data_IF_774833178355
#
_entry.id   IF_774833178355
#
_cell.length_a   1.000
_cell.length_b   1.000
_cell.length_c   1.000
_cell.angle_alpha   90.00
_cell.angle_beta   90.00
_cell.angle_gamma   90.00
#
_symmetry.space_group_name_H-M   'P 1'
#
loop_
_entity.id
_entity.type
_entity.pdbx_description
1 polymer ?
#
# COMPACT_ATOMS: atom_id res chain seq x y z
N UNK A 1 -12.24 -23.47 20.39
CA UNK A 1 -12.71 -22.06 19.28
C UNK A 1 -13.56 -23.07 18.49
N UNK A 2 -14.61 -22.40 17.62
CA UNK A 2 -15.66 -23.23 16.98
C UNK A 2 -14.74 -22.52 15.94
N UNK A 3 -14.85 -23.68 14.52
CA UNK A 3 -14.17 -23.13 13.20
C UNK A 3 -15.17 -23.93 12.20
N UNK A 4 -14.80 -23.20 10.87
CA UNK A 4 -15.21 -23.31 9.77
C UNK A 4 -14.19 -23.81 8.56
N UNK A 5 -14.56 -24.36 7.54
CA UNK A 5 -13.36 -24.80 6.25
C UNK A 5 -14.06 -23.84 5.34
N UNK A 6 -13.11 -22.87 4.85
CA UNK A 6 -13.43 -22.20 3.56
C UNK A 6 -12.12 -22.51 2.52
N UNK A 7 -12.32 -22.20 1.49
CA UNK A 7 -11.43 -22.32 0.48
C UNK A 7 -10.93 -20.27 0.03
N UNK A 8 -10.10 -20.26 -0.19
CA UNK A 8 -9.75 -18.93 -0.52
C UNK A 8 -8.52 -19.58 -1.74
N UNK A 9 -8.64 -18.65 -2.75
CA UNK A 9 -7.91 -19.50 -3.94
C UNK A 9 -8.00 -20.56 -4.56
N UNK A 10 -7.20 -21.73 -4.18
CA UNK A 10 -6.96 -22.89 -4.43
C UNK A 10 -6.73 -23.77 -3.23
N UNK A 11 -6.63 -22.48 -2.13
CA UNK A 11 -6.07 -23.17 -0.81
C UNK A 11 -7.21 -23.82 -0.03
N UNK A 12 -7.37 -24.22 1.13
CA UNK A 12 -8.46 -24.90 1.84
C UNK A 12 -7.96 -24.40 3.10
N UNK A 13 -8.89 -23.44 3.87
CA UNK A 13 -8.47 -23.09 5.34
C UNK A 13 -9.56 -23.33 6.38
N UNK A 14 -9.15 -24.16 7.68
CA UNK A 14 -10.11 -23.83 8.82
C UNK A 14 -9.33 -22.20 9.53
N UNK A 15 -11.25 -21.49 9.73
CA UNK A 15 -10.62 -20.31 10.23
C UNK A 15 -11.68 -20.42 11.34
N UNK A 16 -11.66 -19.74 12.16
CA UNK A 16 -12.57 -19.36 13.66
C UNK A 16 -14.01 -18.64 12.93
N UNK A 17 -15.11 -19.23 13.73
CA UNK A 17 -16.28 -18.53 13.17
C UNK A 17 -16.95 -17.36 14.53
N UNK A 18 -16.81 -16.23 14.29
CA UNK A 18 -17.01 -15.32 15.27
C UNK A 18 -18.64 -15.83 15.70
N UNK A 19 -18.23 -15.41 16.79
CA UNK A 19 -19.67 -15.32 17.74
C UNK A 19 -20.95 -14.35 17.69
N UNK A 20 -21.64 -14.61 16.82
CA UNK A 20 -22.42 -13.42 16.26
C UNK A 20 -23.33 -12.89 17.76
N UNK A 21 -23.21 -13.50 18.93
CA UNK A 21 -23.77 -13.17 20.26
C UNK A 21 -22.40 -12.33 21.02
N UNK A 22 -21.55 -12.21 20.34
CA UNK A 22 -20.35 -11.47 21.03
C UNK A 22 -20.22 -9.91 21.01
N UNK A 23 -20.53 -9.30 22.05
CA UNK A 23 -20.14 -7.41 21.58
C UNK A 23 -18.81 -7.19 21.68
N UNK A 24 -18.09 -7.87 21.65
CA UNK A 24 -16.43 -7.29 21.27
C UNK A 24 -16.31 -7.26 19.48
N UNK A 25 -15.62 -6.77 19.07
CA UNK A 25 -15.00 -6.66 17.98
C UNK A 25 -14.26 -7.75 17.43
N UNK A 26 -14.61 -8.12 15.77
CA UNK A 26 -13.73 -9.13 15.48
C UNK A 26 -12.48 -9.93 15.92
N UNK A 27 -11.81 -8.30 16.17
CA UNK A 27 -10.43 -8.21 16.36
C UNK A 27 -10.35 -9.43 17.85
N UNK A 28 -10.88 -9.39 18.66
CA UNK A 28 -10.96 -9.80 20.32
C UNK A 28 -10.93 -11.27 20.04
N UNK A 29 -11.10 -11.83 19.17
CA UNK A 29 -11.21 -13.49 18.66
C UNK A 29 -9.60 -13.74 19.15
N UNK A 30 -9.24 -15.01 19.76
CA UNK A 30 -8.13 -15.43 20.08
C UNK A 30 -7.27 -15.54 18.64
N UNK A 31 -8.03 -16.20 17.71
CA UNK A 31 -7.04 -15.69 16.26
C UNK A 31 -8.41 -15.47 15.17
N UNK A 32 -7.57 -14.09 14.57
CA UNK A 32 -8.21 -13.60 13.47
C UNK A 32 -8.33 -14.51 11.62
N UNK A 33 -9.43 -13.88 11.58
CA UNK A 33 -9.79 -14.07 9.80
C UNK A 33 -10.63 -13.04 9.77
N UNK A 34 -10.41 -12.35 8.29
CA UNK A 34 -10.91 -11.08 7.66
C UNK A 34 -11.53 -11.50 6.13
N UNK A 35 -12.84 -11.72 5.67
CA UNK A 35 -12.66 -12.11 4.61
C UNK A 35 -12.86 -11.04 3.35
N UNK A 36 -12.94 -9.60 4.35
CA UNK A 36 -12.96 -8.30 3.62
C UNK A 36 -11.54 -8.16 2.77
N UNK A 37 -10.29 -9.23 3.57
CA UNK A 37 -9.08 -8.93 3.15
C UNK A 37 -8.69 -9.93 2.09
N UNK A 38 -9.42 -10.44 1.56
CA UNK A 38 -9.57 -11.28 0.20
C UNK A 38 -8.22 -10.75 -0.97
N UNK A 39 -9.40 -9.49 -1.51
CA UNK A 39 -8.36 -8.79 -2.51
C UNK A 39 -6.80 -8.72 -2.23
N UNK A 40 -6.82 -8.19 -1.14
CA UNK A 40 -5.28 -8.08 -0.60
C UNK A 40 -4.65 -9.28 -0.65
N UNK A 41 -5.01 -10.28 -0.18
CA UNK A 41 -4.37 -11.36 -0.36
C UNK A 41 -4.43 -12.37 -1.78
N UNK A 42 -5.00 -11.97 -2.83
CA UNK A 42 -5.28 -12.41 -4.16
C UNK A 42 -4.17 -11.30 -4.79
N UNK A 43 -3.92 -10.16 -4.99
CA UNK A 43 -2.76 -9.34 -5.62
C UNK A 43 -1.48 -9.65 -4.97
N UNK A 44 -1.51 -10.11 -3.58
CA UNK A 44 -0.17 -10.32 -2.94
C UNK A 44 0.05 -12.21 -3.64
N UNK A 45 -0.71 -12.88 -3.61
CA UNK A 45 -0.32 -14.33 -4.15
C UNK A 45 -0.13 -13.83 -5.71
N UNK A 46 -0.69 -13.04 -6.27
CA UNK A 46 -0.44 -12.24 -8.02
C UNK A 46 1.19 -11.53 -7.96
N UNK A 47 1.16 -10.59 -7.07
CA UNK A 47 2.59 -9.90 -6.82
C UNK A 47 3.75 -10.48 -6.98
N UNK A 48 3.73 -11.81 -5.70
CA UNK A 48 4.59 -12.35 -5.33
C UNK A 48 4.73 -13.37 -6.54
N UNK A 49 3.93 -14.36 -6.98
CA UNK A 49 3.82 -15.25 -8.00
C UNK A 49 4.80 -14.57 -9.24
N UNK A 50 4.54 -13.20 -10.21
CA UNK A 50 5.13 -12.37 -10.35
C UNK A 50 6.45 -12.13 -10.30
N UNK A 51 7.39 -11.75 -9.45
CA UNK A 51 8.34 -11.51 -8.55
C UNK A 51 9.04 -12.80 -8.67
N UNK A 52 8.57 -13.84 -8.09
CA UNK A 52 9.29 -15.36 -7.99
C UNK A 52 9.70 -15.58 -9.31
N UNK A 53 8.89 -15.52 -10.37
CA UNK A 53 8.34 -16.21 -11.69
C UNK A 53 9.91 -16.91 -12.14
N UNK A 54 11.12 -16.41 -11.55
CA UNK A 54 12.94 -16.95 -11.94
C UNK A 54 13.28 -17.38 -11.20
N UNK A 55 12.77 -17.35 -9.66
CA UNK A 55 13.20 -17.50 -8.47
C UNK A 55 12.57 -17.95 -7.43
N UNK A 56 12.44 -19.87 -7.81
CA UNK A 56 11.52 -20.05 -7.27
C UNK A 56 11.74 -21.02 -5.86
N UNK A 57 13.17 -20.27 -5.44
CA UNK A 57 14.08 -21.16 -4.33
C UNK A 57 14.33 -19.84 -2.95
N UNK A 58 13.06 -18.88 -3.68
CA UNK A 58 12.97 -17.48 -2.66
C UNK A 58 12.82 -18.14 -1.40
N UNK A 59 12.83 -17.45 -0.43
CA UNK A 59 12.34 -17.69 0.68
C UNK A 59 11.18 -16.73 1.21
N UNK A 60 10.03 -16.82 1.82
CA UNK A 60 8.80 -15.76 2.22
C UNK A 60 8.75 -16.15 3.72
N UNK A 61 8.33 -14.67 4.66
CA UNK A 61 8.39 -14.92 5.54
C UNK A 61 6.50 -14.09 5.86
N UNK A 62 5.72 -14.79 6.44
CA UNK A 62 4.55 -14.26 6.91
C UNK A 62 5.08 -13.81 8.33
N UNK A 63 4.82 -12.61 8.31
CA UNK A 63 5.65 -12.39 9.47
C UNK A 63 4.29 -12.28 10.87
N UNK A 64 3.36 -12.31 10.55
CA UNK A 64 1.64 -11.94 11.27
C UNK A 64 0.86 -12.84 11.24
N UNK A 65 0.87 -13.96 10.67
CA UNK A 65 0.62 -14.88 10.57
C UNK A 65 -1.13 -15.07 10.76
N UNK A 66 -1.34 -15.07 12.12
CA UNK A 66 -2.69 -15.40 12.63
C UNK A 66 -3.45 -16.70 11.70
N UNK A 67 -4.54 -16.77 11.41
CA UNK A 67 -4.68 -17.96 10.46
C UNK A 67 -3.92 -18.84 9.67
N UNK A 68 -2.36 -18.57 9.16
CA UNK A 68 -1.83 -18.28 8.48
C UNK A 68 -2.19 -18.60 6.69
N UNK A 69 -3.68 -17.83 6.68
CA UNK A 69 -4.66 -17.84 5.35
C UNK A 69 -3.08 -16.78 4.10
N UNK A 70 -2.96 -16.11 4.47
CA UNK A 70 -1.44 -15.51 3.20
C UNK A 70 -0.58 -16.42 3.25
N UNK A 71 0.12 -16.83 4.22
CA UNK A 71 2.02 -17.53 3.69
C UNK A 71 1.12 -19.01 3.74
N UNK A 72 -0.04 -19.62 3.71
CA UNK A 72 -0.50 -21.10 2.93
C UNK A 72 -0.33 -20.85 1.62
N UNK A 73 -1.20 -19.79 1.19
CA UNK A 73 -1.61 -19.47 -0.16
C UNK A 73 -0.40 -19.37 -1.26
N UNK A 74 0.28 -18.83 -0.62
CA UNK A 74 1.73 -18.68 -1.15
C UNK A 74 2.53 -20.22 -1.07
N UNK A 75 3.10 -20.62 -0.27
CA UNK A 75 2.78 -21.91 -0.09
C UNK A 75 2.44 -22.87 -0.79
N UNK A 76 1.07 -22.34 -1.17
CA UNK A 76 0.17 -23.63 -2.00
C UNK A 76 0.43 -23.32 -3.60
N UNK A 77 -0.29 -22.31 -3.87
CA UNK A 77 -0.69 -21.15 -5.04
C UNK A 77 0.80 -20.69 -5.93
N UNK A 78 1.92 -20.58 -5.16
CA UNK A 78 3.31 -20.33 -5.89
C UNK A 78 4.31 -21.43 -5.42
N UNK A 79 4.06 -21.70 -4.65
CA UNK A 79 5.06 -22.94 -4.47
C UNK A 79 6.53 -22.98 -3.56
N UNK A 80 6.38 -21.28 -3.18
CA UNK A 80 7.97 -21.28 -2.31
C UNK A 80 8.00 -21.55 -0.93
N UNK A 81 9.13 -21.77 -0.41
CA UNK A 81 9.64 -22.41 0.86
C UNK A 81 9.10 -21.13 1.92
N UNK A 82 8.11 -21.38 3.06
CA UNK A 82 7.42 -20.25 3.24
C UNK A 82 7.39 -20.50 4.63
N UNK A 83 7.80 -19.18 5.48
CA UNK A 83 7.56 -19.51 7.32
C UNK A 83 6.52 -18.57 7.64
N UNK A 84 5.72 -19.19 8.30
CA UNK A 84 4.26 -18.25 9.15
C UNK A 84 4.39 -18.00 10.26
N UNK A 85 5.08 -16.18 11.30
CA UNK A 85 5.28 -16.43 12.35
C UNK A 85 3.76 -16.10 13.38
N UNK A 86 3.89 -16.51 14.35
CA UNK A 86 2.48 -15.81 15.26
C UNK A 86 3.36 -15.98 16.60
N UNK A 87 3.29 -14.67 17.21
CA UNK A 87 3.56 -15.24 18.95
C UNK A 87 2.10 -15.77 19.83
N UNK A 88 0.93 -16.14 19.10
CA UNK A 88 -0.07 -16.52 19.84
C UNK A 88 -0.27 -18.15 19.59
N UNK A 89 0.06 -18.97 20.67
CA UNK A 89 0.30 -20.80 20.47
C UNK A 89 -0.91 -20.84 19.99
N UNK A 90 -2.77 -20.53 19.98
CA UNK A 90 -3.85 -20.86 19.32
C UNK A 90 -3.41 -20.50 17.51
N UNK A 91 -3.00 -19.36 17.43
CA UNK A 91 -2.91 -18.86 16.09
C UNK A 91 -1.86 -20.40 15.38
N UNK A 92 -0.61 -20.93 16.10
CA UNK A 92 0.27 -21.43 15.63
C UNK A 92 -0.34 -22.70 15.44
N UNK A 93 -0.90 -23.78 16.63
CA UNK A 93 -1.80 -24.36 16.05
C UNK A 93 -2.59 -24.58 15.30
N UNK A 94 -3.24 -23.47 14.78
CA UNK A 94 -4.50 -23.82 13.56
C UNK A 94 -4.07 -23.48 12.27
N UNK A 95 -2.30 -22.98 12.07
CA UNK A 95 -1.48 -22.71 11.12
C UNK A 95 -1.05 -24.23 10.40
N UNK A 96 -0.28 -25.17 11.68
CA UNK A 96 -0.35 -26.51 11.25
C UNK A 96 -1.39 -27.07 11.09
N UNK A 97 -2.82 -27.45 11.56
CA UNK A 97 -3.76 -28.01 11.44
C UNK A 97 -3.50 -27.41 9.50
N UNK A 98 -3.89 -26.56 9.34
CA UNK A 98 -4.22 -26.11 7.86
C UNK A 98 -2.83 -26.20 7.06
N UNK A 99 -1.71 -26.33 7.21
CA UNK A 99 -0.64 -26.83 6.74
C UNK A 99 -1.00 -27.54 6.34
N UNK A 100 -1.59 -29.43 7.12
CA UNK A 100 -1.73 -30.59 7.27
C UNK A 100 -3.02 -30.58 6.18
N UNK A 101 -4.46 -30.30 6.44
CA UNK A 101 -5.15 -29.58 5.67
C UNK A 101 -4.89 -29.68 4.07
N UNK A 102 -3.90 -28.84 3.59
CA UNK A 102 -3.12 -28.97 2.71
C UNK A 102 -2.17 -29.73 1.93
N UNK A 103 -1.90 -30.57 3.17
CA UNK A 103 -0.58 -31.18 2.66
C UNK A 103 0.81 -31.07 2.21
N UNK A 104 0.75 -29.38 2.79
CA UNK A 104 2.12 -28.70 2.33
C UNK A 104 3.30 -29.39 2.91
N UNK A 105 4.20 -29.46 2.02
CA UNK A 105 5.53 -29.94 2.84
C UNK A 105 6.96 -28.58 2.89
N UNK A 106 6.59 -27.27 2.10
CA UNK A 106 7.46 -26.24 1.99
C UNK A 106 6.82 -25.26 2.63
N UNK A 107 5.97 -25.63 3.92
CA UNK A 107 6.10 -24.09 5.16
C UNK A 107 6.00 -24.97 6.50
N UNK A 108 6.38 -23.87 7.60
CA UNK A 108 6.57 -24.39 8.83
C UNK A 108 5.78 -22.82 9.78
N UNK A 109 5.17 -23.33 10.40
CA UNK A 109 4.48 -22.71 11.58
C UNK A 109 5.80 -22.17 12.80
N UNK A 110 5.93 -20.87 13.21
CA UNK A 110 6.61 -20.83 14.09
C UNK A 110 6.20 -20.03 14.88
N UNK A 111 6.30 -20.35 16.11
CA UNK A 111 5.32 -19.37 17.81
C UNK A 111 7.29 -18.81 18.11
N UNK A 112 6.79 -17.45 17.70
CA UNK A 112 7.89 -16.55 18.35
C UNK A 112 7.47 -15.16 17.59
N UNK A 113 7.49 -14.04 18.43
CA UNK A 113 7.57 -12.80 18.07
C UNK A 113 8.15 -12.27 16.78
N UNK A 114 7.34 -11.96 15.54
CA UNK A 114 7.85 -11.35 14.37
C UNK A 114 9.20 -10.54 14.04
N UNK A 115 9.79 -9.83 15.08
CA UNK A 115 10.95 -9.18 15.32
C UNK A 115 11.85 -10.18 16.16
N UNK A 116 11.82 -10.80 16.90
CA UNK A 116 13.11 -11.87 16.86
C UNK A 116 13.43 -12.58 15.53
N UNK A 117 12.17 -13.47 15.34
CA UNK A 117 12.05 -14.40 13.92
C UNK A 117 13.19 -13.41 13.02
N UNK A 118 12.79 -12.20 12.52
CA UNK A 118 13.26 -11.29 11.40
C UNK A 118 14.96 -10.86 12.09
N UNK A 119 14.67 -10.92 13.58
CA UNK A 119 16.47 -10.48 13.97
C UNK A 119 17.39 -11.92 13.69
N UNK A 120 16.59 -12.97 13.87
CA UNK A 120 18.11 -14.46 13.83
C UNK A 120 17.66 -14.81 12.42
N UNK A 121 17.10 -14.26 11.58
CA UNK A 121 17.30 -14.97 9.94
C UNK A 121 16.87 -13.83 8.93
N UNK A 122 17.26 -14.01 8.09
CA UNK A 122 16.70 -12.87 6.64
C UNK A 122 16.36 -14.10 5.75
N UNK A 123 15.44 -13.39 4.66
CA UNK A 123 14.07 -13.82 4.03
C UNK A 123 14.39 -13.09 2.67
N UNK A 124 14.00 -13.82 1.57
CA UNK A 124 14.26 -13.00 0.26
C UNK A 124 12.71 -12.30 0.17
N UNK A 125 11.57 -12.52 0.66
CA UNK A 125 10.64 -12.03 0.62
C UNK A 125 10.25 -11.76 2.36
N UNK A 126 9.59 -10.72 2.76
CA UNK A 126 9.21 -10.44 3.82
C UNK A 126 7.62 -9.76 3.73
N UNK A 127 6.45 -10.42 4.46
CA UNK A 127 5.28 -9.56 4.44
C UNK A 127 4.69 -9.53 5.49
N UNK A 128 4.84 -7.62 6.04
CA UNK A 128 4.38 -7.06 6.91
C UNK A 128 2.36 -6.93 7.04
N UNK A 129 1.85 -7.81 7.54
CA UNK A 129 0.25 -7.58 7.35
C UNK A 129 0.00 -7.63 8.91
N UNK A 130 0.21 -6.34 10.09
CA UNK A 130 -0.08 -6.31 11.17
C UNK A 130 -1.87 -6.25 11.41
N UNK A 131 -2.21 -6.23 12.29
CA UNK A 131 -3.31 -5.43 12.76
C UNK A 131 -2.70 -4.05 13.43
N UNK A 132 -3.10 -3.27 12.09
CA UNK A 132 -3.04 -1.50 12.36
C UNK A 132 -1.70 -1.06 12.13
N UNK A 133 -0.58 -0.82 12.57
CA UNK A 133 0.62 -0.01 12.23
C UNK A 133 1.40 -0.97 12.29
N UNK A 134 2.25 -0.89 11.01
CA UNK A 134 3.74 -1.62 10.55
C UNK A 134 5.10 -0.92 11.29
N UNK A 135 4.82 0.17 12.16
CA UNK A 135 5.43 1.04 12.33
C UNK A 135 6.50 -0.11 13.40
N UNK A 136 6.19 -0.86 14.61
CA UNK A 136 7.15 -1.53 15.27
C UNK A 136 7.62 -2.85 14.51
N UNK A 137 7.58 -3.40 13.67
CA UNK A 137 8.22 -4.46 12.69
C UNK A 137 9.27 -3.72 11.51
N UNK A 138 8.88 -2.27 11.21
CA UNK A 138 9.58 -1.91 9.61
C UNK A 138 11.14 -2.03 9.96
N UNK A 139 11.17 -1.45 11.22
CA UNK A 139 13.29 -1.55 11.47
C UNK A 139 13.38 -3.25 11.03
N UNK A 140 13.12 -4.06 11.80
CA UNK A 140 13.74 -5.18 11.71
C UNK A 140 13.23 -6.06 10.58
N UNK A 141 12.09 -5.79 9.97
CA UNK A 141 11.92 -6.10 8.29
C UNK A 141 12.65 -5.60 7.33
N UNK A 142 13.02 -4.52 7.51
CA UNK A 142 13.77 -3.89 6.77
C UNK A 142 15.57 -4.06 6.48
N UNK A 143 15.98 -4.45 7.80
CA UNK A 143 17.69 -5.45 8.38
C UNK A 143 16.94 -6.32 7.90
N UNK A 144 16.28 -7.24 7.54
CA UNK A 144 16.50 -8.61 7.69
C UNK A 144 15.81 -8.98 6.04
N UNK A 145 15.35 -8.50 5.12
CA UNK A 145 14.47 -8.37 3.92
C UNK A 145 15.86 -8.41 2.70
N UNK A 146 15.65 -9.12 1.50
CA UNK A 146 16.86 -9.41 0.92
C UNK A 146 16.12 -8.99 -0.71
N UNK A 147 15.08 -9.01 -0.86
CA UNK A 147 14.38 -9.29 -1.95
C UNK A 147 13.10 -8.18 -2.34
N UNK A 148 12.08 -8.07 -1.56
CA UNK A 148 10.81 -7.98 -1.51
C UNK A 148 10.57 -7.67 -0.09
N UNK A 149 10.35 -6.17 -0.09
CA UNK A 149 9.31 -6.04 1.00
C UNK A 149 7.78 -6.06 0.76
N UNK A 150 7.00 -6.57 1.04
CA UNK A 150 5.71 -6.25 1.55
C UNK A 150 4.71 -5.63 2.80
N UNK A 151 4.12 -4.47 2.63
CA UNK A 151 3.66 -3.75 4.40
C UNK A 151 2.37 -2.96 3.81
N UNK A 152 1.42 -4.16 4.58
CA UNK A 152 0.19 -3.23 5.17
C UNK A 152 -0.36 -2.30 6.45
N UNK A 153 -0.81 -1.25 6.06
CA UNK A 153 -1.10 -0.76 7.42
C UNK A 153 -2.48 -0.32 6.86
N UNK A 154 -3.33 -0.89 8.16
CA UNK A 154 -4.44 -0.50 8.82
C UNK A 154 -4.60 0.45 9.02
N UNK A 155 -4.04 1.11 9.97
CA UNK A 155 -4.23 2.33 10.56
C UNK A 155 -4.17 3.61 9.60
N UNK A 156 -5.48 3.22 8.73
CA UNK A 156 -5.49 4.72 8.21
C UNK A 156 -5.51 6.11 8.18
N UNK A 157 -5.82 6.07 9.69
CA UNK A 157 -6.04 7.43 10.26
C UNK A 157 -4.98 8.40 11.12
N UNK A 158 -3.89 7.72 11.44
CA UNK A 158 -2.36 8.01 11.28
C UNK A 158 -1.94 8.78 10.05
N UNK A 159 -1.88 8.00 8.56
CA UNK A 159 -1.41 8.26 7.84
C UNK A 159 -2.10 9.17 6.70
N UNK A 160 -3.78 9.55 6.67
CA UNK A 160 -4.06 10.43 6.13
C UNK A 160 -4.70 11.64 6.93
N UNK A 161 -4.14 12.03 8.31
CA UNK A 161 -4.20 13.40 8.94
C UNK A 161 -5.07 13.34 9.33
N UNK A 162 -5.91 12.62 10.14
CA UNK A 162 -6.92 12.64 10.61
C UNK A 162 -6.58 12.61 12.25
N UNK A 163 -5.37 11.86 12.50
CA UNK A 163 -4.82 11.92 13.98
C UNK A 163 -3.02 12.04 13.77
N UNK A 164 -3.06 13.32 13.57
CA UNK A 164 -1.65 13.73 13.27
C UNK A 164 -0.79 13.63 13.74
N UNK A 165 -1.12 13.41 15.29
CA UNK A 165 0.26 13.07 16.47
C UNK A 165 1.02 11.83 16.16
N UNK A 166 -0.40 10.76 16.27
CA UNK A 166 0.19 9.55 15.83
C UNK A 166 0.84 9.14 14.68
N UNK A 167 0.51 9.92 13.36
CA UNK A 167 1.37 10.07 12.05
C UNK A 167 3.19 10.52 12.26
N UNK A 168 3.13 11.65 12.71
CA UNK A 168 4.10 11.95 13.43
C UNK A 168 4.93 10.81 14.16
N UNK A 169 4.58 10.10 15.06
CA UNK A 169 5.06 9.21 15.88
C UNK A 169 5.51 7.94 15.34
N UNK A 170 4.85 7.57 14.45
CA UNK A 170 4.88 6.06 13.99
C UNK A 170 5.38 5.98 12.48
N UNK A 171 5.70 6.93 11.72
CA UNK A 171 5.68 7.16 10.80
C UNK A 171 7.07 8.74 10.43
N UNK A 172 7.42 9.10 11.20
CA UNK A 172 8.25 10.00 11.27
C UNK A 172 7.94 11.02 10.34
N UNK A 173 6.44 11.49 10.20
CA UNK A 173 6.15 12.29 8.63
C UNK A 173 4.45 13.64 9.48
N UNK A 174 4.94 14.16 8.47
CA UNK A 174 3.14 15.38 9.28
C UNK A 174 2.73 15.12 8.24
N UNK A 175 1.37 14.32 8.45
CA UNK A 175 0.61 13.86 7.19
C UNK A 175 -0.44 15.12 7.54
N UNK A 176 -1.28 15.30 6.29
CA UNK A 176 -2.51 16.65 6.08
C UNK A 176 -3.57 15.79 5.93
N UNK A 177 -4.72 16.29 6.10
CA UNK A 177 -5.86 16.22 6.21
C UNK A 177 -6.23 16.54 4.34
N UNK A 178 -5.96 16.30 3.33
CA UNK A 178 -5.91 16.70 1.99
C UNK A 178 -7.34 16.00 1.10
N UNK A 179 -7.67 16.36 -0.08
CA UNK A 179 -8.17 15.11 -0.54
C UNK A 179 -7.82 14.21 -1.62
N UNK A 180 -6.66 14.48 -1.53
CA UNK A 180 -5.24 13.13 -1.77
C UNK A 180 -4.99 12.42 -0.45
N UNK A 181 -5.96 12.61 0.85
CA UNK A 181 -5.72 11.84 1.58
C UNK A 181 -5.00 10.60 1.52
N UNK A 182 -5.52 9.47 0.75
CA UNK A 182 -5.32 8.19 0.51
C UNK A 182 -3.88 8.01 -0.10
N UNK A 183 -3.91 8.53 -1.19
CA UNK A 183 -1.98 8.87 -1.80
C UNK A 183 -1.20 9.08 -0.61
N UNK A 184 -1.48 10.34 -0.14
CA UNK A 184 -0.63 10.90 0.64
C UNK A 184 -0.42 9.53 1.80
N UNK A 185 -1.26 8.91 2.56
CA UNK A 185 -0.99 7.71 3.50
C UNK A 185 0.12 6.57 2.75
N UNK A 186 -0.59 6.31 1.82
CA UNK A 186 0.91 5.19 0.43
C UNK A 186 1.65 6.04 0.77
N UNK A 187 2.26 7.34 0.32
CA UNK A 187 3.64 8.18 0.13
C UNK A 187 4.36 7.96 1.53
N UNK A 188 3.48 8.34 2.52
CA UNK A 188 4.35 8.35 3.59
C UNK A 188 4.41 7.14 4.87
N UNK A 189 3.90 5.96 4.04
CA UNK A 189 4.37 4.72 4.25
C UNK A 189 5.51 4.15 3.80
N UNK A 190 5.64 4.34 2.19
CA UNK A 190 6.48 4.91 1.35
C UNK A 190 7.98 5.11 1.80
N UNK A 191 7.75 6.36 2.52
CA UNK A 191 8.50 7.42 2.50
C UNK A 191 9.31 6.93 4.07
N UNK A 192 8.41 6.05 5.01
CA UNK A 192 9.33 5.47 6.39
C UNK A 192 9.88 4.06 5.84
N UNK A 193 9.17 3.44 5.33
CA UNK A 193 9.74 1.87 4.45
C UNK A 193 11.10 2.59 4.06
N UNK A 194 11.73 3.19 2.79
CA UNK A 194 12.82 4.32 1.87
C UNK A 194 13.85 4.65 3.74
N UNK A 195 13.18 5.50 4.39
CA UNK A 195 14.50 5.87 5.34
C UNK A 195 15.07 5.28 6.21
N UNK A 196 13.88 3.47 6.40
CA UNK A 196 14.10 2.93 6.94
C UNK A 196 15.25 1.50 6.42
N UNK A 197 15.10 1.27 5.19
CA UNK A 197 16.05 0.68 4.18
C UNK A 197 17.22 1.53 4.13
N UNK A 198 17.16 2.31 4.00
CA UNK A 198 18.53 3.43 3.93
C UNK A 198 19.92 3.58 4.84
N UNK A 199 18.67 3.37 6.22
CA UNK A 199 19.83 3.11 7.55
C UNK A 199 20.78 1.50 7.38
N UNK A 200 20.00 0.80 6.32
CA UNK A 200 20.74 -0.35 6.37
C UNK A 200 21.86 -0.87 4.69
N UNK A 201 22.04 0.78 4.64
CA UNK A 201 22.62 0.47 2.90
C UNK A 201 22.06 0.30 2.09
N UNK A 202 20.79 -0.07 2.04
CA UNK A 202 19.60 -0.13 1.21
C UNK A 202 18.79 0.22 0.05
N UNK A 203 18.28 0.60 -0.72
CA UNK A 203 17.37 0.91 -2.11
C UNK A 203 16.33 0.29 -2.34
N UNK A 204 15.32 0.96 -2.18
CA UNK A 204 14.00 0.71 -2.40
C UNK A 204 13.48 0.94 -4.45
N UNK A 205 12.83 0.30 -4.82
CA UNK A 205 12.03 0.38 -6.13
C UNK A 205 11.03 -0.18 -6.06
N UNK A 206 9.95 1.10 -5.99
CA UNK A 206 8.02 0.59 -5.81
C UNK A 206 7.96 -0.55 -7.29
N UNK A 207 7.09 -1.39 -6.77
CA UNK A 207 7.12 -2.37 -7.65
C UNK A 207 5.11 -1.95 -7.99
N UNK A 208 4.61 -2.19 -6.56
CA UNK A 208 2.90 -1.61 -7.10
C UNK A 208 2.61 -0.64 -5.32
N UNK A 209 1.99 -0.29 -5.15
CA UNK A 209 1.17 0.06 -4.24
C UNK A 209 -0.21 0.79 -4.17
N UNK A 210 -0.99 0.48 -3.78
CA UNK A 210 -2.78 1.02 -3.69
C UNK A 210 -3.07 1.07 -1.94
N UNK A 211 -3.91 1.84 -2.03
CA UNK A 211 -4.94 2.41 -1.19
C UNK A 211 -6.62 1.70 -1.51
N UNK A 212 -6.67 0.73 -0.63
CA UNK A 212 -7.88 0.02 -0.81
C UNK A 212 -9.08 0.19 0.61
N UNK A 213 -10.30 0.64 0.62
CA UNK A 213 -10.85 0.96 1.81
C UNK A 213 -10.08 1.57 2.85
N UNK A 214 -9.66 0.55 3.70
CA UNK A 214 -9.29 0.72 5.40
C UNK A 214 -7.95 0.26 5.58
N UNK A 215 -7.16 0.18 4.11
CA UNK A 215 -5.86 0.11 4.06
C UNK A 215 -5.03 0.34 3.03
N UNK A 216 -3.91 0.30 3.14
CA UNK A 216 -2.87 1.18 2.06
C UNK A 216 -1.80 -0.65 2.14
N UNK A 217 -1.38 -0.94 0.75
CA UNK A 217 -0.65 -1.52 0.56
C UNK A 217 1.02 -1.25 -0.12
N UNK A 218 2.11 -1.85 0.32
CA UNK A 218 3.31 -1.35 -0.71
C UNK A 218 3.97 -2.80 -0.94
N UNK A 219 4.76 -3.13 -1.78
CA UNK A 219 5.30 -3.75 -2.69
C UNK A 219 6.50 -3.07 -3.37
N UNK A 220 8.01 -3.33 -2.88
CA UNK A 220 9.13 -2.75 -2.56
C UNK A 220 9.86 -3.56 -3.24
N UNK A 221 10.67 -3.28 -4.32
CA UNK A 221 12.15 -4.68 -4.42
C UNK A 221 12.87 -3.83 -3.61
N UNK A 222 13.90 -4.72 -2.48
CA UNK A 222 14.92 -4.23 -1.95
C UNK A 222 15.97 -4.50 -2.84
N UNK A 223 16.98 -3.34 -2.53
CA UNK A 223 18.70 -4.16 -3.16
C UNK A 223 19.70 -3.57 -2.62
N UNK A 224 20.39 -4.05 -1.97
CA UNK A 224 21.81 -4.13 -0.88
C UNK A 224 22.92 -3.25 -1.74
N UNK A 225 22.94 -1.73 -1.56
CA UNK A 225 23.52 -0.77 -2.71
C UNK A 225 23.91 0.94 -1.81
N UNK A 226 25.04 1.26 -1.23
CA UNK A 226 24.67 2.40 -1.08
C UNK A 226 24.72 3.44 -1.99
N UNK A 227 24.99 3.08 -3.17
CA UNK A 227 25.20 4.19 -3.99
C UNK A 227 23.22 4.49 -4.65
N UNK A 228 22.55 3.69 -4.78
CA UNK A 228 21.21 3.40 -5.00
C UNK A 228 20.51 4.14 -3.75
N UNK A 229 21.00 3.59 -2.68
CA UNK A 229 20.39 4.01 -0.96
C UNK A 229 20.15 5.30 -1.29
N UNK A 230 21.20 6.48 -1.55
CA UNK A 230 21.33 7.52 -1.88
C UNK A 230 20.38 8.20 -2.55
N UNK A 231 20.73 8.07 -3.72
CA UNK A 231 19.23 8.44 -5.07
C UNK A 231 18.13 8.10 -4.62
N UNK A 232 18.18 6.83 -4.16
CA UNK A 232 16.82 6.51 -3.02
C UNK A 232 16.08 7.69 -2.44
N UNK A 233 16.79 8.30 -1.14
CA UNK A 233 16.52 9.44 -0.51
C UNK A 233 16.50 10.78 -1.26
N UNK A 234 16.77 10.75 -2.24
CA UNK A 234 16.27 12.13 -3.66
C UNK A 234 15.29 12.08 -3.83
N UNK A 235 14.56 10.92 -3.90
CA UNK A 235 12.94 11.22 -3.93
C UNK A 235 12.19 11.29 -2.86
N UNK A 236 12.54 11.61 -1.73
CA UNK A 236 11.81 12.05 -0.40
C UNK A 236 11.95 13.13 -0.82
N UNK A 237 10.98 14.00 -0.23
CA UNK A 237 10.47 15.62 -0.34
C UNK A 237 9.25 15.88 0.46
N UNK A 238 8.81 16.62 0.63
CA UNK A 238 7.31 17.40 1.46
C UNK A 238 6.42 18.11 0.20
N UNK A 239 5.02 18.20 0.56
CA UNK A 239 4.22 18.85 0.06
C UNK A 239 3.56 20.09 1.01
N UNK A 240 3.74 21.11 0.12
CA UNK A 240 3.13 22.31 0.76
C UNK A 240 1.28 22.60 0.22
N UNK A 241 0.41 22.66 1.10
CA UNK A 241 -1.36 22.66 0.59
C UNK A 241 -1.70 24.10 0.74
N UNK A 242 -1.99 24.66 0.09
CA UNK A 242 -2.79 25.87 0.42
C UNK A 242 -4.03 25.43 -0.19
N UNK A 243 -5.30 25.95 1.65
CA UNK A 243 -6.40 25.10 1.53
C UNK A 243 -7.74 26.32 1.53
N UNK A 244 -6.98 27.54 0.96
CA UNK A 244 -7.37 28.53 -0.07
C UNK A 244 -7.91 28.49 -0.86
N UNK A 245 -6.72 28.24 -1.90
CA UNK A 245 -7.24 27.88 -3.62
C UNK A 245 -7.19 26.69 -4.21
N UNK A 246 -6.99 25.34 -3.18
CA UNK A 246 -6.51 24.20 -3.83
C UNK A 246 -4.91 24.01 -4.05
N UNK A 247 -4.29 24.94 -4.44
CA UNK A 247 -2.70 25.05 -4.40
C UNK A 247 -1.72 24.35 -4.07
N UNK A 248 -1.11 22.80 -4.54
CA UNK A 248 -0.26 21.77 -4.09
C UNK A 248 1.18 22.18 -4.43
N UNK A 249 1.95 22.22 -3.84
CA UNK A 249 3.17 22.58 -4.65
C UNK A 249 4.23 21.00 -3.53
N UNK A 250 5.14 20.70 -4.36
CA UNK A 250 6.13 19.54 -4.17
C UNK A 250 7.70 19.90 -4.00
N UNK A 251 7.99 19.61 -3.47
CA UNK A 251 9.57 19.88 -2.85
C UNK A 251 10.76 19.01 -2.17
N UNK A 252 11.44 18.23 -3.47
CA UNK A 252 12.27 16.76 -3.23
C UNK A 252 13.55 17.29 -2.17
N UNK A 253 13.76 16.66 -1.80
CA UNK A 253 15.39 16.87 -0.94
C UNK A 253 14.47 16.24 0.98
N UNK A 254 15.50 16.00 1.76
CA UNK A 254 15.17 16.33 3.26
C UNK A 254 15.17 17.43 4.01
N UNK A 255 15.69 18.59 3.30
CA UNK A 255 16.24 19.72 4.17
C UNK A 255 15.52 20.82 3.00
N UNK A 256 14.22 21.29 2.90
CA UNK A 256 13.71 21.75 1.60
C UNK A 256 13.18 23.86 2.81
N UNK A 257 12.62 24.40 1.89
CA UNK A 257 12.33 25.63 2.42
C UNK A 257 10.88 25.83 1.64
N UNK A 258 10.21 26.17 2.29
CA UNK A 258 8.38 26.18 2.01
C UNK A 258 8.06 27.46 2.67
N UNK A 259 7.72 28.26 1.24
CA UNK A 259 7.04 29.11 1.57
C UNK A 259 6.29 29.35 2.09
N UNK A 260 5.71 30.40 3.62
CA UNK A 260 4.51 30.20 4.41
C UNK A 260 3.53 31.32 3.76
N UNK A 261 3.42 31.68 2.42
CA UNK A 261 2.16 32.23 1.59
C UNK A 261 2.39 31.51 0.29
N UNK A 262 0.85 31.26 -0.28
CA UNK A 262 0.90 30.68 -1.41
C UNK A 262 0.69 31.75 -2.85
N UNK A 263 1.58 31.34 -3.20
CA UNK A 263 2.11 32.64 -4.83
C UNK A 263 1.04 32.48 -5.76
N UNK A 264 0.29 31.58 -5.97
CA UNK A 264 -1.12 31.62 -6.28
C UNK A 264 -2.47 32.58 -5.46
N UNK A 265 -2.27 33.01 -4.55
CA UNK A 265 -3.67 33.38 -3.91
C UNK A 265 -3.37 34.17 -2.60
N UNK A 266 -1.80 34.17 -2.17
CA UNK A 266 -1.43 35.29 -0.86
C UNK A 266 -1.89 34.42 0.33
N UNK A 267 -2.62 33.23 0.15
CA UNK A 267 -3.09 32.32 1.52
C UNK A 267 -2.05 31.53 1.95
N UNK A 268 -2.51 31.34 3.47
CA UNK A 268 -1.42 30.32 4.31
C UNK A 268 -1.44 29.34 3.46
N UNK A 269 0.27 28.54 3.51
CA UNK A 269 0.21 27.28 3.55
C UNK A 269 0.71 26.42 4.15
N UNK A 270 0.37 25.05 4.39
CA UNK A 270 0.71 23.88 5.34
C UNK A 270 1.43 22.75 5.08
N UNK A 271 2.23 22.26 5.52
CA UNK A 271 3.37 21.51 5.17
C UNK A 271 2.96 19.91 5.49
N UNK A 272 3.31 18.59 4.56
CA UNK A 272 3.06 17.32 4.66
C UNK A 272 4.70 17.21 4.30
N UNK A 273 4.68 16.18 5.71
CA UNK A 273 6.08 15.50 4.98
C UNK A 273 7.59 14.95 6.21
N UNK A 274 8.34 14.71 5.53
CA UNK A 274 8.39 14.03 4.89
C UNK A 274 8.42 12.64 4.69
N UNK A 275 8.00 12.16 2.89
CA UNK A 275 7.09 11.39 2.34
C UNK A 275 7.71 11.02 0.54
N UNK A 276 7.27 10.08 0.50
CA UNK A 276 7.95 9.51 -0.74
C UNK A 276 7.32 10.38 -2.18
N UNK A 277 7.58 10.79 -2.70
CA UNK A 277 7.67 11.67 -4.40
C UNK A 277 7.70 10.85 -5.33
N UNK A 278 8.86 10.00 -5.67
CA UNK A 278 8.75 9.05 -6.89
C UNK A 278 7.82 8.19 -7.18
N UNK A 279 8.07 7.14 -7.70
CA UNK A 279 6.42 6.74 -8.80
C UNK A 279 6.20 5.41 -7.92
N UNK A 280 4.89 5.78 -7.96
CA UNK A 280 3.89 4.48 -6.73
C UNK A 280 4.05 3.08 -7.76
N UNK A 281 4.38 3.05 -9.30
CA UNK A 281 4.09 1.93 -9.57
C UNK A 281 4.96 1.36 -10.57
N UNK A 282 5.80 0.41 -10.92
CA UNK A 282 6.23 -0.08 -12.30
C UNK A 282 5.05 -0.89 -12.89
N UNK A 283 4.99 0.02 -14.19
CA UNK A 283 4.45 -0.60 -15.39
C UNK A 283 4.22 -2.06 -15.60
N UNK A 284 5.62 -2.43 -15.89
CA UNK A 284 5.57 -3.61 -16.76
C UNK A 284 5.21 -4.74 -15.44
N UNK A 285 6.03 -4.33 -14.11
CA UNK A 285 5.56 -5.10 -12.89
C UNK A 285 4.17 -5.71 -12.99
N UNK A 286 3.14 -4.08 -13.15
CA UNK A 286 1.66 -4.28 -13.25
C UNK A 286 1.14 -5.02 -14.29
N UNK A 287 1.64 -5.18 -15.61
CA UNK A 287 1.63 -5.86 -16.28
C UNK A 287 1.38 -7.54 -16.10
N UNK A 288 2.89 -7.81 -15.51
CA UNK A 288 3.08 -9.55 -14.79
C UNK A 288 2.06 -9.62 -13.61
N UNK A 289 1.61 -8.50 -12.85
CA UNK A 289 0.69 -8.78 -12.21
C UNK A 289 -0.38 -9.64 -12.52
N UNK A 290 -1.14 -8.45 -13.56
CA UNK A 290 -2.63 -8.53 -14.37
C UNK A 290 -2.25 -9.83 -14.69
N UNK A 291 -1.21 -10.17 -15.58
CA UNK A 291 -1.36 -12.17 -16.23
C UNK A 291 -2.00 -13.10 -15.17
N UNK A 292 -1.02 -12.76 -14.19
CA UNK A 292 -0.82 -13.68 -12.91
C UNK A 292 -2.40 -13.82 -12.37
N UNK A 293 -3.22 -11.96 -11.90
CA UNK A 293 -4.29 -12.19 -11.89
C UNK A 293 -5.62 -12.92 -12.68
N UNK A 294 -5.51 -12.32 -13.81
CA UNK A 294 -6.35 -13.00 -14.86
C UNK A 294 -5.98 -14.56 -15.03
N UNK A 295 -5.00 -15.55 -15.10
CA UNK A 295 -4.87 -16.60 -14.86
C UNK A 295 -5.06 -17.15 -13.70
N UNK A 296 -5.45 -16.79 -12.41
CA UNK A 296 -6.21 -17.21 -11.39
C UNK A 296 -7.75 -16.66 -11.16
N UNK A 297 -7.99 -16.31 -12.12
CA UNK A 297 -9.42 -15.70 -12.18
C UNK A 297 -9.77 -14.54 -11.00
N UNK A 298 -8.80 -13.68 -10.36
CA UNK A 298 -9.07 -12.85 -9.58
C UNK A 298 -9.68 -11.03 -10.14
N UNK A 299 -10.77 -11.29 -10.39
CA UNK A 299 -11.34 -10.19 -11.13
C UNK A 299 -11.64 -9.21 -10.31
N UNK A 300 -11.55 -8.83 -9.41
CA UNK A 300 -10.95 -7.75 -8.62
C UNK A 300 -9.72 -7.00 -8.20
N UNK A 301 -8.81 -8.17 -8.24
CA UNK A 301 -7.70 -7.47 -8.52
C UNK A 301 -7.69 -7.01 -9.57
N UNK A 302 -7.62 -7.84 -11.08
CA UNK A 302 -7.81 -7.10 -12.22
C UNK A 302 -7.88 -5.62 -12.46
N UNK A 303 -9.56 -5.73 -12.03
CA UNK A 303 -9.63 -4.06 -11.93
C UNK A 303 -8.60 -3.22 -11.46
N UNK A 304 -8.36 -3.04 -10.00
CA UNK A 304 -7.57 -2.92 -9.45
C UNK A 304 -6.04 -2.68 -9.96
N UNK A 305 -5.67 -3.22 -10.33
CA UNK A 305 -4.18 -3.23 -10.82
C UNK A 305 -4.33 -2.62 -12.56
N UNK A 306 -5.21 -2.77 -12.91
CA UNK A 306 -5.48 -1.75 -14.50
C UNK A 306 -5.50 -0.51 -13.88
N UNK A 307 -6.38 -0.33 -13.20
CA UNK A 307 -5.80 1.67 -12.35
C UNK A 307 -4.63 1.60 -12.29
N UNK A 308 -4.31 1.06 -11.14
CA UNK A 308 -2.70 1.53 -10.96
C UNK A 308 -1.88 1.04 -12.07
N UNK A 309 -1.97 0.84 -13.21
CA UNK A 309 -1.12 0.54 -14.01
C UNK A 309 -0.89 1.62 -15.26
N UNK A 310 -2.15 2.13 -15.25
CA UNK A 310 -2.51 3.15 -16.44
C UNK A 310 -2.80 4.94 -15.56
N UNK A 311 -2.57 4.86 -14.40
CA UNK A 311 -2.44 5.86 -13.82
C UNK A 311 -0.58 6.60 -14.35
N UNK A 312 -1.49 8.38 -14.38
CA UNK A 312 0.12 9.00 -14.07
C UNK A 312 1.03 8.96 -13.47
N UNK A 313 1.94 8.88 -13.59
CA UNK A 313 3.35 8.79 -12.61
C UNK A 313 3.97 10.10 -11.93
N UNK A 314 2.52 10.91 -11.75
CA UNK A 314 2.60 12.41 -10.99
C UNK A 314 2.11 12.24 -9.42
N UNK A 315 2.55 12.98 -8.58
CA UNK A 315 2.09 12.50 -7.18
C UNK A 315 1.21 14.00 -7.26
N UNK A 316 0.19 13.28 -6.35
CA UNK A 316 -1.17 13.58 -5.76
C UNK A 316 -2.35 13.62 -6.82
N UNK A 317 -3.18 13.39 -6.40
CA UNK A 317 -4.34 13.52 -7.34
C UNK A 317 -5.44 14.03 -6.80
N UNK A 318 -6.23 14.65 -8.07
CA UNK A 318 -7.77 15.34 -7.55
C UNK A 318 -8.77 14.98 -7.36
N UNK A 319 -9.69 15.64 -6.71
CA UNK A 319 -11.10 14.44 -6.40
C UNK A 319 -11.60 16.01 -7.29
N UNK A 320 -12.40 15.10 -8.67
CA UNK A 320 -13.09 15.69 -9.17
C UNK A 320 -14.25 16.46 -8.79
N UNK A 321 -15.03 15.26 -8.05
CA UNK A 321 -16.49 16.28 -6.94
C UNK A 321 -16.12 17.29 -6.53
N UNK A 322 -15.24 17.59 -5.47
CA UNK A 322 -14.64 18.39 -4.42
C UNK A 322 -15.13 19.40 -5.66
N UNK A 323 -13.83 19.30 -6.48
CA UNK A 323 -12.96 20.52 -7.09
C UNK A 323 -14.51 20.85 -7.82
N UNK A 324 -15.63 20.47 -8.42
CA UNK A 324 -17.11 21.09 -9.01
C UNK A 324 -16.99 21.67 -8.06
N UNK A 325 -17.41 21.13 -6.53
CA UNK A 325 -17.78 21.54 -5.45
C UNK A 325 -17.50 23.40 -5.46
N UNK A 326 -16.49 23.02 -5.36
CA UNK A 326 -15.78 24.64 -5.01
C UNK A 326 -15.93 25.62 -6.10
N UNK A 327 -16.14 25.62 -7.15
CA UNK A 327 -16.82 26.13 -8.00
C UNK A 327 -18.43 26.02 -8.35
N UNK A 328 -18.48 25.63 -7.49
CA UNK A 328 -20.56 25.98 -7.54
C UNK A 328 -21.27 24.76 -8.98
N UNK A 329 -20.56 23.82 -9.52
CA UNK A 329 -20.99 23.30 -10.74
C UNK A 329 -21.61 21.66 -9.74
N UNK A 330 -22.08 21.34 -10.64
CA UNK A 330 -22.49 19.94 -10.41
C UNK A 330 -21.02 18.93 -11.89
N UNK A 331 -20.85 17.64 -11.19
CA UNK A 331 -20.02 16.93 -12.06
C UNK A 331 -20.64 16.22 -13.14
N UNK A 332 -19.90 15.98 -13.92
CA UNK A 332 -20.04 15.12 -15.25
C UNK A 332 -19.02 13.90 -14.79
N UNK A 333 -19.27 12.67 -15.48
CA UNK A 333 -18.44 11.94 -15.35
C UNK A 333 -16.62 12.11 -15.61
N UNK A 334 -16.29 11.33 -14.59
CA UNK A 334 -14.74 12.22 -14.66
C UNK A 334 -13.64 11.52 -16.01
N UNK A 335 -14.52 10.61 -16.71
CA UNK A 335 -13.51 10.44 -18.17
C UNK A 335 -13.87 11.61 -18.95
N UNK A 336 -14.94 12.40 -18.98
CA UNK A 336 -15.25 12.96 -19.95
C UNK A 336 -14.12 14.30 -19.54
N UNK A 337 -13.47 14.42 -17.89
CA UNK A 337 -12.72 15.80 -17.88
C UNK A 337 -11.35 14.69 -18.08
N UNK A 338 -10.99 13.72 -17.94
CA UNK A 338 -9.83 12.87 -18.47
C UNK A 338 -9.67 13.55 -20.04
N UNK A 339 -10.50 13.01 -20.67
CA UNK A 339 -10.86 13.31 -22.55
C UNK A 339 -10.32 14.84 -22.65
N UNK A 340 -10.81 15.32 -22.21
CA UNK A 340 -10.80 16.89 -22.25
C UNK A 340 -9.24 17.51 -21.76
N UNK A 341 -9.19 17.11 -21.16
CA UNK A 341 -7.46 17.53 -20.83
C UNK A 341 -6.71 17.08 -21.66
N UNK A 342 -6.64 15.63 -21.99
CA UNK A 342 -6.02 15.31 -23.48
C UNK A 342 -6.17 16.17 -24.93
N UNK A 343 -7.45 16.42 -24.77
CA UNK A 343 -7.84 17.42 -26.42
C UNK A 343 -7.31 18.29 -26.55
N UNK A 344 -6.82 19.08 -24.89
CA UNK A 344 -6.21 20.31 -24.58
C UNK A 344 -4.56 20.09 -24.20
N UNK A 345 -4.46 18.63 -24.76
CA UNK A 345 -2.29 18.76 -24.96
C UNK A 345 -1.84 18.55 -23.53
N UNK A 346 -2.63 18.00 -22.24
CA UNK A 346 -1.94 17.77 -20.77
C UNK A 346 -2.10 16.32 -21.16
N UNK A 347 -1.51 15.73 -19.87
CA UNK A 347 -1.69 14.59 -20.14
C UNK A 347 -2.76 14.10 -18.58
N UNK A 348 -3.53 12.89 -18.73
CA UNK A 348 -4.78 12.95 -17.67
C UNK A 348 -5.07 11.60 -17.76
N UNK A 349 -4.73 10.90 -16.53
CA UNK A 349 -5.31 9.62 -16.07
C UNK A 349 -6.71 9.69 -14.88
N UNK A 350 -7.21 8.57 -15.31
CA UNK A 350 -8.05 8.41 -13.87
C UNK A 350 -6.88 7.54 -12.89
N UNK A 351 -6.94 7.37 -11.66
CA UNK A 351 -6.30 6.86 -10.41
C UNK A 351 -7.35 5.87 -9.93
N UNK A 352 -6.33 4.81 -8.92
CA UNK A 352 -7.23 3.92 -8.28
C UNK A 352 -7.68 4.42 -7.05
N UNK A 353 -7.27 5.41 -6.42
CA UNK A 353 -7.57 6.29 -4.83
C UNK A 353 -9.12 6.30 -5.05
N UNK A 354 -9.42 6.86 -5.85
CA UNK A 354 -11.18 6.80 -5.53
C UNK A 354 -11.81 7.09 -7.27
N UNK A 355 -13.09 6.61 -7.18
CA UNK A 355 -13.85 6.34 -8.14
C UNK A 355 -13.73 7.65 -9.39
N UNK A 356 -13.84 8.58 -8.28
CA UNK A 356 -13.79 10.57 -9.10
C UNK A 356 -12.65 11.46 -8.99
N UNK A 357 -11.78 10.56 -8.68
CA UNK A 357 -10.07 11.06 -8.44
C UNK A 357 -9.50 10.63 -9.84
N UNK A 358 -8.26 12.10 -10.68
CA UNK A 358 -7.88 12.09 -11.73
C UNK A 358 -6.58 12.67 -11.47
N UNK A 359 -5.41 12.31 -12.39
CA UNK A 359 -4.18 13.16 -12.13
C UNK A 359 -3.55 13.68 -13.19
N UNK A 360 -3.28 14.80 -13.37
CA UNK A 360 -2.90 15.43 -14.42
C UNK A 360 -1.45 16.06 -14.65
N UNK A 361 -0.81 16.82 -15.40
CA UNK A 361 0.05 17.62 -15.69
C UNK A 361 -0.36 19.01 -15.50
N UNK A 362 -1.55 19.07 -16.03
CA UNK A 362 -2.34 20.60 -15.81
C UNK A 362 -2.36 21.63 -14.86
N UNK A 363 -1.78 22.27 -15.18
CA UNK A 363 -1.58 24.09 -13.53
C UNK A 363 -3.13 23.95 -13.26
N UNK A 364 -2.98 23.91 -11.65
CA UNK A 364 -4.59 24.01 -11.17
C UNK A 364 -5.68 24.91 -11.54
N UNK A 365 -4.81 25.93 -12.24
CA UNK A 365 -5.74 26.94 -12.78
C UNK A 365 -6.21 26.77 -14.01
N UNK A 366 -5.66 26.01 -15.34
CA UNK A 366 -6.14 25.58 -16.19
C UNK A 366 -7.37 24.62 -15.85
N UNK A 367 -7.15 23.73 -14.92
CA UNK A 367 -7.65 22.19 -14.60
C UNK A 367 -9.37 23.17 -14.24
N UNK A 368 -9.13 24.54 -13.58
CA UNK A 368 -10.28 25.22 -12.99
C UNK A 368 -11.30 25.96 -14.52
N UNK A 369 -10.25 26.42 -15.45
CA UNK A 369 -11.05 26.67 -16.15
C UNK A 369 -11.78 25.97 -17.58
N UNK A 370 -10.62 24.66 -17.69
CA UNK A 370 -11.75 23.04 -18.20
C UNK A 370 -13.18 22.52 -17.40
N UNK A 371 -12.64 22.49 -16.30
CA UNK A 371 -13.89 21.80 -15.20
C UNK A 371 -15.06 23.22 -15.94
N UNK A 372 -15.09 24.10 -15.61
CA UNK A 372 -15.78 25.15 -15.86
C UNK A 372 -16.66 25.51 -17.32
N UNK A 373 -15.83 25.11 -18.53
CA UNK A 373 -16.04 25.21 -19.83
C UNK A 373 -17.25 24.13 -19.84
N UNK A 374 -16.33 22.39 -19.48
CA UNK A 374 -17.05 21.52 -19.39
C UNK A 374 -18.42 21.24 -18.85
N UNK A 375 -18.58 21.70 -17.58
CA UNK A 375 -19.87 21.98 -16.62
C UNK A 375 -20.89 23.11 -16.88
N UNK A 376 -20.41 24.16 -18.01
CA UNK A 376 -21.52 25.57 -18.35
C UNK A 376 -22.35 24.63 -19.54
#
# INVERSE_FOLDING_TARGET
>A
MRTKIITEGTTKIEVPVPDENSSFPPSSVSVFYNPEMQLNRDISVAAIASFSKNAPEYTYLDALAASGIRGLRIANEVGLTTSMSDWEEESVRLIEKNITLNSLKNCTAIKRNANVVMLDNSFDIIDLDPFGTPAPFLDTACRSVRKLLCVTATDTAPLCGAHKKAGIRRYGAVPLKTDYYPEMGVRILMGAAARTLARNDKAMTPLLSYASQHYYRVFVEVKKNVISADECLNQMGFVSQCFNCGESRMQNGLAVHIEKECPECGGKTTMAGPLWLGSLHDRDFCDDVLEECEKRKFPRAVKLITLCRDELDIPMHYDYHKLCKSLGLSARPTQELVLTLGERGFEASRTHFSGVSFKTDAPLREIKKIVIQLNS
#
